data_IF_956952290959
#
_entry.id   IF_956952290959
#
_cell.length_a   1.000
_cell.length_b   1.000
_cell.length_c   1.000
_cell.angle_alpha   90.00
_cell.angle_beta   90.00
_cell.angle_gamma   90.00
#
_symmetry.space_group_name_H-M   'P 1'
#
loop_
_entity.id
_entity.type
_entity.pdbx_description
1 polymer ?
#
# COMPACT_ATOMS: atom_id res chain seq x y z
N UNK A 1 -18.86 53.18 -17.65
CA UNK A 1 -20.20 52.31 -17.07
C UNK A 1 -19.46 51.21 -16.66
N UNK A 2 -19.30 50.26 -16.05
CA UNK A 2 -19.91 49.08 -15.23
C UNK A 2 -19.12 48.19 -15.90
N UNK A 3 -17.81 47.77 -14.39
CA UNK A 3 -17.99 46.81 -13.62
C UNK A 3 -18.49 45.30 -13.53
N UNK A 4 -17.54 44.64 -13.53
CA UNK A 4 -17.76 43.32 -13.22
C UNK A 4 -16.65 42.81 -12.05
N UNK A 5 -16.83 42.84 -11.33
CA UNK A 5 -16.36 41.42 -10.05
C UNK A 5 -15.80 40.23 -9.99
N UNK A 6 -14.61 40.22 -9.85
CA UNK A 6 -13.54 38.70 -9.73
C UNK A 6 -14.25 38.20 -8.30
N UNK A 7 -14.22 36.82 -8.16
CA UNK A 7 -14.54 36.22 -6.72
C UNK A 7 -13.40 36.28 -6.27
N UNK A 8 -13.36 35.99 -4.66
CA UNK A 8 -12.86 36.01 -3.85
C UNK A 8 -12.76 34.07 -3.49
N UNK A 9 -12.32 33.45 -3.47
CA UNK A 9 -12.23 31.92 -3.09
C UNK A 9 -10.80 31.58 -2.82
N UNK A 10 -10.03 32.39 -2.76
CA UNK A 10 -8.25 31.41 -2.24
C UNK A 10 -7.86 31.44 -0.81
N UNK A 11 -8.00 32.80 -0.09
CA UNK A 11 -8.22 33.00 1.45
C UNK A 11 -8.39 31.74 2.50
N UNK A 12 -9.34 31.15 1.96
CA UNK A 12 -9.99 30.57 3.08
C UNK A 12 -9.33 29.15 3.44
N UNK A 13 -8.78 28.82 2.47
CA UNK A 13 -8.02 27.49 2.31
C UNK A 13 -6.64 27.40 3.20
N UNK A 14 -6.18 28.59 2.85
CA UNK A 14 -5.03 28.45 3.34
C UNK A 14 -5.04 29.26 5.19
N UNK A 15 -6.12 29.59 5.53
CA UNK A 15 -6.05 30.08 7.27
C UNK A 15 -6.56 28.58 7.68
N UNK A 16 -7.32 27.43 7.07
CA UNK A 16 -7.21 26.33 7.67
C UNK A 16 -5.90 25.22 8.24
N UNK A 17 -4.97 25.42 6.85
CA UNK A 17 -3.95 24.77 7.10
C UNK A 17 -2.77 25.76 8.13
N UNK A 18 -2.67 26.64 8.63
CA UNK A 18 -1.65 27.60 9.02
C UNK A 18 -2.77 26.98 10.90
N UNK A 19 -3.43 27.00 11.15
CA UNK A 19 -4.27 26.56 12.05
C UNK A 19 -3.97 25.03 12.74
N UNK A 20 -3.79 24.10 12.00
CA UNK A 20 -3.50 22.97 12.25
C UNK A 20 -2.04 23.41 12.54
N UNK A 21 -1.05 23.46 12.00
CA UNK A 21 0.59 23.59 12.42
C UNK A 21 0.72 24.34 14.17
N UNK A 22 -0.35 25.29 13.99
CA UNK A 22 0.00 26.09 15.90
C UNK A 22 -0.81 25.28 16.55
N UNK A 23 -1.33 24.04 16.56
CA UNK A 23 -2.39 23.62 17.28
C UNK A 23 -0.52 21.98 17.83
N UNK A 24 0.02 22.01 16.88
CA UNK A 24 0.74 20.78 17.16
C UNK A 24 2.08 21.22 17.73
N UNK A 25 2.40 22.38 18.10
CA UNK A 25 3.16 22.69 18.58
C UNK A 25 2.88 22.48 20.70
N UNK A 26 1.63 22.27 20.97
CA UNK A 26 1.55 21.94 22.08
C UNK A 26 1.54 20.67 22.10
N UNK A 27 1.48 19.65 21.13
CA UNK A 27 1.79 18.60 21.36
C UNK A 27 2.86 17.91 21.51
N UNK A 28 3.99 18.78 21.09
CA UNK A 28 5.70 18.16 21.08
C UNK A 28 5.87 18.19 23.11
N UNK A 29 5.42 18.87 23.27
CA UNK A 29 5.51 18.99 24.93
C UNK A 29 5.27 18.21 25.91
N UNK A 30 3.89 17.40 25.48
CA UNK A 30 3.49 16.53 26.27
C UNK A 30 3.81 14.80 26.12
N UNK A 31 4.80 14.90 24.94
CA UNK A 31 5.21 13.34 24.65
C UNK A 31 6.73 13.58 25.17
N UNK A 32 7.37 14.69 25.48
CA UNK A 32 8.27 14.50 25.98
C UNK A 32 8.31 14.13 27.54
N UNK A 33 7.50 14.35 28.18
CA UNK A 33 6.75 13.74 29.42
C UNK A 33 6.65 12.58 30.02
N UNK A 34 5.99 12.03 29.29
CA UNK A 34 5.76 10.74 29.47
C UNK A 34 7.23 9.59 28.96
N UNK A 35 7.55 9.69 28.02
CA UNK A 35 8.86 8.78 28.00
C UNK A 35 9.59 8.95 28.82
N UNK A 36 10.09 10.17 29.73
CA UNK A 36 11.07 9.79 31.25
C UNK A 36 10.36 8.73 32.49
N UNK A 37 9.33 9.10 32.58
CA UNK A 37 8.34 8.59 33.87
C UNK A 37 8.48 6.62 33.14
N UNK A 38 8.40 6.21 31.70
CA UNK A 38 8.38 4.60 31.05
C UNK A 38 10.13 3.96 31.18
N UNK A 39 11.28 4.66 31.49
CA UNK A 39 12.62 4.88 31.71
C UNK A 39 12.88 4.24 33.12
N UNK A 40 11.87 4.64 34.18
CA UNK A 40 12.56 4.62 35.60
C UNK A 40 11.97 3.16 36.06
N UNK A 41 11.04 2.36 35.68
CA UNK A 41 9.93 1.15 35.94
C UNK A 41 10.71 0.05 35.37
N UNK A 42 11.87 -0.10 34.77
CA UNK A 42 12.32 -1.44 34.27
C UNK A 42 13.71 -1.70 35.18
N UNK A 43 14.01 -1.19 36.12
CA UNK A 43 15.72 -1.22 36.24
C UNK A 43 15.35 -2.39 37.78
N UNK A 44 14.26 -3.20 38.44
CA UNK A 44 13.94 -3.94 38.92
C UNK A 44 13.11 -5.62 38.38
N UNK A 45 14.46 -6.40 38.00
CA UNK A 45 14.21 -7.88 38.40
C UNK A 45 15.25 -8.51 36.87
N UNK A 46 16.41 -8.56 37.61
CA UNK A 46 17.04 -9.95 37.09
C UNK A 46 17.62 -10.38 38.33
N UNK A 47 17.75 -11.26 38.71
CA UNK A 47 18.69 -12.71 39.48
C UNK A 47 17.45 -13.76 39.45
N UNK A 48 17.83 -14.78 39.38
CA UNK A 48 18.12 -16.02 39.84
C UNK A 48 18.27 -17.54 38.47
N UNK A 49 19.62 -17.61 38.80
CA UNK A 49 19.74 -19.07 37.84
C UNK A 49 19.13 -20.43 38.13
N UNK A 50 19.19 -21.16 37.39
CA UNK A 50 19.74 -22.50 36.96
C UNK A 50 20.13 -23.34 38.09
N UNK A 51 19.84 -24.79 38.34
CA UNK A 51 19.99 -26.26 37.14
C UNK A 51 19.38 -26.52 36.61
N UNK A 52 19.34 -27.62 35.89
CA UNK A 52 19.59 -28.81 34.95
C UNK A 52 18.81 -30.22 35.81
N UNK A 53 18.33 -31.06 35.17
CA UNK A 53 18.55 -32.50 35.30
C UNK A 53 17.85 -33.49 34.16
N UNK A 54 18.54 -34.78 34.18
CA UNK A 54 18.34 -35.25 33.20
C UNK A 54 17.45 -36.91 33.14
N UNK A 55 16.90 -37.30 32.01
CA UNK A 55 17.11 -38.94 31.87
C UNK A 55 15.30 -39.48 32.35
N UNK A 56 14.70 -40.44 31.59
CA UNK A 56 14.59 -41.35 31.19
C UNK A 56 13.56 -41.86 30.58
N UNK A 57 13.49 -42.74 29.78
CA UNK A 57 13.00 -43.74 28.70
C UNK A 57 11.96 -44.04 29.38
N UNK A 58 10.72 -45.30 28.65
CA UNK A 58 9.70 -46.02 29.00
C UNK A 58 8.99 -45.92 27.91
N UNK A 59 8.91 -47.30 27.35
CA UNK A 59 7.95 -47.68 26.36
C UNK A 59 7.06 -48.37 26.45
N UNK A 60 5.86 -48.39 26.28
CA UNK A 60 4.84 -49.59 26.22
C UNK A 60 3.75 -49.52 24.84
N UNK A 61 3.33 -50.29 24.29
CA UNK A 61 2.62 -50.41 23.41
C UNK A 61 1.26 -51.23 24.10
N UNK A 62 -0.07 -51.21 23.58
CA UNK A 62 -0.93 -51.92 23.32
C UNK A 62 -2.52 -50.86 22.79
N UNK A 63 -2.23 -51.92 21.37
CA UNK A 63 -3.01 -52.83 21.26
C UNK A 63 -4.83 -52.14 21.23
N UNK A 64 -5.44 -51.83 19.98
CA UNK A 64 -6.98 -52.15 19.50
C UNK A 64 -7.35 -53.33 20.05
N UNK A 65 -9.15 -52.78 20.59
CA UNK A 65 -9.64 -53.75 19.85
C UNK A 65 -11.06 -52.87 18.75
N UNK A 66 -11.66 -53.86 17.75
CA UNK A 66 -12.94 -53.68 16.94
C UNK A 66 -14.32 -54.09 17.34
N UNK A 67 -15.09 -53.50 16.57
CA UNK A 67 -16.66 -53.87 16.67
C UNK A 67 -17.66 -52.92 17.46
N UNK A 68 -18.97 -53.21 16.77
CA UNK A 68 -19.29 -53.77 15.93
C UNK A 68 -20.53 -52.61 15.29
N UNK A 69 -21.07 -53.08 13.98
CA UNK A 69 -22.29 -52.36 13.22
C UNK A 69 -23.69 -52.27 14.21
N UNK A 70 -24.69 -50.93 13.81
CA UNK A 70 -25.88 -51.52 13.60
C UNK A 70 -26.21 -50.03 13.07
N UNK A 71 -27.38 -50.27 12.10
CA UNK A 71 -27.96 -49.11 10.94
C UNK A 71 -29.15 -48.76 12.11
N UNK A 72 -29.97 -47.71 11.51
CA UNK A 72 -30.90 -47.63 10.82
C UNK A 72 -31.42 -45.90 10.54
N UNK A 73 -31.71 -46.23 8.76
CA UNK A 73 -32.94 -45.31 9.16
C UNK A 73 -32.87 -43.72 8.76
N UNK A 74 -33.05 -42.89 8.32
CA UNK A 74 -33.53 -41.79 7.76
C UNK A 74 -34.71 -41.22 8.01
N UNK A 75 -34.12 -39.81 8.61
CA UNK A 75 -35.15 -38.75 8.00
C UNK A 75 -34.22 -37.48 7.39
N UNK A 76 -34.76 -36.60 6.05
CA UNK A 76 -34.40 -35.67 5.77
C UNK A 76 -34.75 -35.14 6.22
N UNK A 77 -33.72 -33.77 7.32
CA UNK A 77 -34.24 -32.32 7.41
C UNK A 77 -33.04 -31.65 6.63
N UNK A 78 -33.05 -30.91 5.97
CA UNK A 78 -32.20 -29.91 5.02
C UNK A 78 -32.00 -28.59 6.26
N UNK A 79 -30.90 -29.23 6.79
CA UNK A 79 -29.92 -28.73 7.72
C UNK A 79 -29.17 -27.62 6.83
N UNK A 80 -29.92 -26.17 7.14
CA UNK A 80 -28.76 -25.20 6.49
C UNK A 80 -26.91 -24.83 6.76
N UNK A 81 -26.82 -24.88 5.80
CA UNK A 81 -25.18 -25.20 5.04
C UNK A 81 -24.56 -24.48 6.65
N UNK A 82 -24.00 -25.08 7.47
CA UNK A 82 -23.15 -24.67 8.61
C UNK A 82 -22.17 -24.00 8.10
N UNK A 83 -21.75 -22.73 8.02
CA UNK A 83 -20.61 -22.13 8.08
C UNK A 83 -19.14 -23.11 8.66
N UNK A 84 -18.50 -23.52 8.08
CA UNK A 84 -17.11 -24.61 8.85
C UNK A 84 -16.61 -23.51 9.08
N UNK A 85 -16.69 -23.80 10.64
CA UNK A 85 -16.03 -23.28 11.57
C UNK A 85 -14.08 -23.98 11.98
N UNK A 86 -13.55 -23.47 10.63
CA UNK A 86 -12.13 -23.26 10.22
C UNK A 86 -12.01 -21.34 10.06
N UNK A 87 -11.52 -21.27 11.38
CA UNK A 87 -11.33 -20.08 11.27
C UNK A 87 -10.45 -18.69 10.67
N UNK A 88 -10.47 -19.24 9.35
CA UNK A 88 -9.61 -17.97 8.57
C UNK A 88 -10.71 -18.01 7.40
N UNK A 89 -11.02 -16.47 6.61
CA UNK A 89 -11.13 -16.15 5.56
C UNK A 89 -10.10 -16.53 4.07
N UNK A 90 -10.80 -17.37 3.47
CA UNK A 90 -9.68 -18.26 2.28
C UNK A 90 -10.15 -17.18 1.26
N UNK A 91 -8.35 -17.33 0.59
CA UNK A 91 -7.88 -16.08 -0.04
C UNK A 91 -7.58 -17.23 -1.52
N UNK A 92 -8.11 -17.49 -2.49
CA UNK A 92 -8.30 -17.94 -3.54
C UNK A 92 -6.80 -17.52 -4.61
N UNK A 93 -5.82 -18.80 -5.25
CA UNK A 93 -4.88 -18.73 -5.68
C UNK A 93 -5.14 -17.41 -6.93
N UNK A 94 -4.61 -16.55 -7.40
CA UNK A 94 -4.46 -15.82 -8.44
C UNK A 94 -5.36 -14.42 -7.73
N UNK A 95 -5.70 -14.49 -6.20
CA UNK A 95 -6.55 -13.55 -6.01
C UNK A 95 -5.66 -13.07 -4.69
N UNK A 96 -6.42 -11.74 -4.47
CA UNK A 96 -5.98 -10.47 -3.34
C UNK A 96 -6.61 -10.27 -2.48
N UNK A 97 -6.33 -10.30 -1.40
CA UNK A 97 -7.35 -9.81 0.32
C UNK A 97 -6.92 -8.39 -0.01
N UNK A 98 -7.71 -7.72 0.24
CA UNK A 98 -8.23 -6.23 0.39
C UNK A 98 -8.72 -5.84 1.72
N UNK A 99 -8.09 -5.05 2.81
CA UNK A 99 -8.66 -4.99 3.64
C UNK A 99 -8.08 -3.28 4.45
N UNK A 100 -9.04 -3.03 5.37
CA UNK A 100 -9.01 -1.38 5.71
C UNK A 100 -10.24 -0.34 4.76
N UNK A 101 -10.92 0.34 5.67
CA UNK A 101 -12.00 1.32 5.11
C UNK A 101 -11.53 1.64 3.61
N UNK A 102 -10.83 2.69 3.21
CA UNK A 102 -10.58 2.84 2.65
C UNK A 102 -9.47 2.63 1.16
N UNK A 103 -9.27 1.16 1.47
CA UNK A 103 -8.76 0.26 0.23
C UNK A 103 -9.91 -0.51 0.08
N UNK A 104 -10.45 -1.18 0.90
CA UNK A 104 -11.79 -1.80 0.31
C UNK A 104 -12.92 -0.93 -0.25
N UNK A 105 -13.21 0.41 0.51
CA UNK A 105 -14.17 1.45 -0.65
C UNK A 105 -13.49 1.41 -1.88
N UNK A 106 -12.23 2.06 -2.55
CA UNK A 106 -11.64 2.10 -3.44
C UNK A 106 -11.65 0.86 -4.43
N UNK A 107 -11.58 0.05 -3.93
CA UNK A 107 -11.61 -1.57 -4.80
C UNK A 107 -13.08 -1.78 -4.98
N UNK A 108 -14.10 -1.46 -4.25
CA UNK A 108 -15.33 -1.79 -4.37
C UNK A 108 -16.12 -0.41 -5.64
N UNK A 109 -15.31 0.28 -5.54
CA UNK A 109 -15.98 1.64 -6.26
C UNK A 109 -15.49 1.67 -7.69
N UNK A 110 -13.91 0.99 -7.88
CA UNK A 110 -13.34 0.62 -8.92
C UNK A 110 -14.23 -0.42 -10.33
N UNK A 111 -14.85 -0.08 -11.20
CA UNK A 111 -15.55 -1.21 -12.09
C UNK A 111 -14.27 -2.09 -12.94
N UNK A 112 -13.30 -1.53 -12.78
CA UNK A 112 -12.23 -2.51 -13.56
C UNK A 112 -11.90 -4.34 -12.33
N UNK A 113 -11.97 -3.16 -10.77
CA UNK A 113 -11.72 -4.78 -9.82
C UNK A 113 -12.96 -5.74 -9.95
N UNK A 114 -12.35 -7.09 -10.72
CA UNK A 114 -13.13 -8.12 -10.13
C UNK A 114 -13.14 -8.47 -8.58
N UNK A 115 -14.25 -7.97 -7.92
CA UNK A 115 -14.93 -8.63 -6.79
C UNK A 115 -15.18 -9.76 -6.59
N UNK A 116 -14.73 -11.07 -6.10
CA UNK A 116 -15.06 -12.22 -5.53
C UNK A 116 -16.21 -12.70 -4.50
N UNK A 117 -15.79 -11.89 -3.52
CA UNK A 117 -16.46 -12.14 -2.03
C UNK A 117 -15.74 -10.81 -1.33
N UNK A 118 -16.93 -9.95 -0.07
CA UNK A 118 -16.76 -9.32 0.51
C UNK A 118 -17.56 -9.65 1.75
N UNK A 119 -16.18 -9.81 3.10
CA UNK A 119 -16.40 -10.05 4.43
C UNK A 119 -16.44 -8.68 5.23
N UNK A 120 -17.81 -8.57 6.41
CA UNK A 120 -17.96 -7.69 7.14
C UNK A 120 -17.98 -8.09 8.09
N UNK A 121 -17.51 -7.47 9.23
CA UNK A 121 -18.04 -7.14 10.43
C UNK A 121 -19.59 -6.92 10.94
N UNK A 122 -20.46 -6.66 11.63
CA UNK A 122 -21.31 -6.27 12.40
C UNK A 122 -21.70 -5.05 12.31
N UNK A 123 -20.27 -4.24 12.82
CA UNK A 123 -20.52 -3.17 13.09
C UNK A 123 -20.21 -1.95 12.22
N UNK A 124 -19.93 -2.81 10.75
CA UNK A 124 -19.74 -2.12 9.51
C UNK A 124 -20.94 -1.79 8.62
N UNK A 125 -22.05 -2.27 9.20
CA UNK A 125 -23.42 -2.10 7.95
C UNK A 125 -23.67 -1.14 7.47
N UNK A 126 -23.36 0.31 8.65
CA UNK A 126 -24.36 1.16 8.23
C UNK A 126 -22.83 1.82 7.75
N UNK A 127 -21.82 1.59 7.84
CA UNK A 127 -20.88 2.15 6.59
C UNK A 127 -21.02 1.47 5.64
N UNK A 128 -21.16 0.21 5.18
CA UNK A 128 -21.23 -0.14 3.94
C UNK A 128 -22.35 -0.26 3.03
N UNK A 129 -23.79 -0.19 3.47
CA UNK A 129 -24.91 0.50 3.38
C UNK A 129 -24.77 1.93 2.83
N UNK A 130 -24.20 3.26 3.61
CA UNK A 130 -24.23 4.38 2.96
C UNK A 130 -22.67 4.70 2.06
N UNK A 131 -22.29 3.05 1.63
CA UNK A 131 -21.12 3.26 -0.32
C UNK A 131 -22.46 3.52 -0.88
N UNK A 132 -23.44 3.33 -1.27
CA UNK A 132 -24.25 2.85 -2.33
C UNK A 132 -23.59 2.29 -3.72
N UNK A 133 -22.99 1.43 -3.39
CA UNK A 133 -21.93 0.23 -4.40
C UNK A 133 -23.38 0.03 -5.46
N UNK A 134 -22.88 -0.53 -6.35
CA UNK A 134 -23.28 -1.29 -7.29
C UNK A 134 -23.65 -2.59 -7.05
N UNK A 135 -25.34 -2.98 -7.33
CA UNK A 135 -26.00 -4.06 -6.98
C UNK A 135 -25.42 -5.23 -7.54
N UNK A 136 -24.21 -5.51 -8.99
CA UNK A 136 -24.06 -6.50 -9.28
C UNK A 136 -22.80 -7.19 -8.16
N UNK A 137 -22.14 -6.29 -7.16
CA UNK A 137 -21.32 -6.65 -6.61
C UNK A 137 -21.81 -7.81 -5.33
N UNK A 138 -20.64 -8.93 -5.20
CA UNK A 138 -21.56 -9.82 -4.17
C UNK A 138 -21.70 -9.48 -3.08
N UNK A 139 -23.02 -10.20 -2.45
CA UNK A 139 -23.35 -10.01 -1.08
C UNK A 139 -22.77 -10.05 -0.04
N UNK A 140 -22.53 -9.49 0.64
CA UNK A 140 -21.45 -9.43 1.99
C UNK A 140 -22.00 -10.85 3.01
N UNK A 141 -20.72 -11.46 3.50
CA UNK A 141 -20.84 -12.18 4.36
C UNK A 141 -20.32 -11.33 5.80
N UNK A 142 -21.14 -12.06 6.37
CA UNK A 142 -20.98 -11.65 8.24
C UNK A 142 -20.30 -12.37 8.57
N UNK A 143 -18.93 -11.99 9.14
CA UNK A 143 -17.76 -12.85 9.87
C UNK A 143 -17.59 -11.85 11.07
N UNK A 144 -17.03 -12.62 12.35
CA UNK A 144 -16.41 -12.08 13.75
C UNK A 144 -15.10 -11.51 13.34
N UNK A 145 -14.86 -10.55 14.20
CA UNK A 145 -13.54 -9.63 14.37
C UNK A 145 -12.28 -10.65 14.54
N UNK A 146 -12.50 -11.65 15.21
CA UNK A 146 -11.80 -12.55 15.76
C UNK A 146 -10.78 -13.09 14.47
N UNK A 147 -11.97 -13.81 13.47
CA UNK A 147 -12.05 -14.70 12.41
C UNK A 147 -11.28 -13.81 11.22
N UNK A 148 -11.60 -12.58 11.09
CA UNK A 148 -10.90 -11.70 9.99
C UNK A 148 -9.38 -11.36 10.78
N UNK A 149 -9.10 -10.97 11.94
CA UNK A 149 -7.70 -11.09 12.36
C UNK A 149 -6.97 -12.79 12.25
N UNK A 150 -7.44 -13.48 12.32
CA UNK A 150 -6.66 -14.73 12.15
C UNK A 150 -6.70 -14.91 10.64
N UNK A 151 -6.94 -14.12 10.01
CA UNK A 151 -7.26 -14.55 8.30
C UNK A 151 -6.06 -13.54 7.88
N UNK A 152 -5.41 -12.80 8.55
CA UNK A 152 -4.67 -11.64 7.99
C UNK A 152 -3.28 -12.05 8.54
N UNK A 153 -2.07 -12.05 7.92
CA UNK A 153 -0.57 -12.09 8.18
C UNK A 153 0.25 -11.37 8.68
N UNK A 154 1.31 -11.29 9.91
CA UNK A 154 2.19 -10.77 10.50
C UNK A 154 1.34 -9.73 11.69
N UNK A 155 2.41 -8.86 11.49
CA UNK A 155 1.37 -7.45 12.60
C UNK A 155 0.14 -6.55 11.98
N UNK A 156 -0.02 -7.12 11.26
CA UNK A 156 -1.71 -6.58 10.72
C UNK A 156 -2.82 -6.94 10.67
N UNK A 157 -2.48 -7.95 11.76
CA UNK A 157 -3.55 -8.85 12.58
C UNK A 157 -4.89 -7.84 13.15
N UNK A 158 -4.70 -6.77 13.83
CA UNK A 158 -5.83 -5.90 14.27
C UNK A 158 -6.14 -4.61 13.59
N UNK A 159 -6.05 -4.74 12.81
CA UNK A 159 -5.63 -3.18 11.15
C UNK A 159 -6.80 -3.62 10.35
N UNK A 160 -7.46 -4.41 10.64
CA UNK A 160 -8.53 -5.14 9.10
C UNK A 160 -9.95 -4.12 8.95
N UNK A 161 -10.26 -2.95 10.31
CA UNK A 161 -11.22 -1.98 10.45
C UNK A 161 -12.60 -2.91 9.67
N UNK A 162 -12.63 -4.33 10.26
CA UNK A 162 -13.89 -4.93 10.27
C UNK A 162 -14.19 -5.24 8.75
N UNK A 163 -13.34 -4.73 7.44
CA UNK A 163 -13.77 -5.41 6.01
C UNK A 163 -12.39 -5.74 5.74
N UNK A 164 -13.12 -6.65 5.09
CA UNK A 164 -12.27 -7.30 3.76
C UNK A 164 -12.83 -7.83 2.79
N UNK A 165 -12.31 -8.05 1.47
CA UNK A 165 -12.65 -7.78 0.03
C UNK A 165 -11.79 -8.95 -0.60
N UNK A 166 -12.03 -9.84 -1.20
CA UNK A 166 -11.39 -10.75 -2.27
C UNK A 166 -11.73 -10.27 -3.61
N UNK A 167 -10.36 -9.81 -4.04
CA UNK A 167 -10.77 -9.59 -5.41
C UNK A 167 -9.20 -10.22 -6.80
N UNK A 168 -9.69 -9.86 -7.82
CA UNK A 168 -8.50 -10.11 -8.54
C UNK A 168 -7.55 -9.30 -8.68
N UNK A 169 -6.35 -9.58 -8.76
CA UNK A 169 -4.98 -8.17 -9.06
C UNK A 169 -5.73 -7.18 -10.16
N UNK A 170 -5.43 -6.03 -10.26
CA UNK A 170 -5.90 -5.15 -11.84
C UNK A 170 -4.88 -5.60 -12.47
N UNK A 171 -5.48 -5.72 -13.66
CA UNK A 171 -4.62 -5.21 -14.61
C UNK A 171 -4.05 -4.17 -15.57
N UNK A 172 -2.80 -3.85 -15.06
CA UNK A 172 -2.33 -2.65 -15.79
C UNK A 172 -1.97 -2.82 -17.19
N UNK A 173 -2.24 -1.91 -18.31
CA UNK A 173 -2.09 -1.60 -19.51
C UNK A 173 -0.71 -1.76 -20.00
N UNK A 174 -0.52 -2.37 -21.19
CA UNK A 174 1.20 -2.13 -21.55
C UNK A 174 1.67 -0.83 -21.65
N UNK A 175 2.89 -0.58 -21.37
CA UNK A 175 3.69 1.10 -21.60
C UNK A 175 2.93 1.49 -23.31
N UNK A 176 2.86 0.72 -24.35
CA UNK A 176 2.44 1.08 -25.67
C UNK A 176 1.49 1.83 -25.63
N UNK A 177 0.44 0.62 -25.19
CA UNK A 177 -1.09 0.98 -24.95
C UNK A 177 -1.37 2.59 -24.05
N UNK A 178 -0.57 2.51 -22.83
CA UNK A 178 -0.72 3.42 -22.17
C UNK A 178 0.15 4.81 -22.58
N UNK A 179 0.83 5.25 -23.82
CA UNK A 179 1.61 6.09 -23.99
C UNK A 179 0.41 7.10 -25.37
N UNK A 180 -0.09 5.73 -26.12
CA UNK A 180 -1.26 5.95 -26.91
C UNK A 180 -2.44 6.37 -26.78
N UNK A 181 -2.86 6.37 -25.54
CA UNK A 181 -3.86 6.86 -24.50
C UNK A 181 -3.88 8.64 -24.09
N UNK A 182 -5.10 8.91 -23.65
CA UNK A 182 -5.62 10.31 -23.38
C UNK A 182 -4.11 10.41 -22.15
N UNK A 183 -3.21 11.08 -22.42
CA UNK A 183 -2.50 11.87 -21.47
C UNK A 183 -3.01 13.01 -20.39
N UNK A 184 -2.76 13.17 -19.57
CA UNK A 184 -2.58 14.07 -18.83
C UNK A 184 -1.95 15.54 -19.60
N UNK A 185 -2.04 16.76 -19.85
CA UNK A 185 -1.70 18.16 -20.20
C UNK A 185 -0.18 17.69 -19.53
N UNK A 186 0.24 17.38 -18.25
CA UNK A 186 1.36 17.80 -17.89
C UNK A 186 1.79 16.02 -17.40
N UNK A 187 1.96 14.92 -17.97
CA UNK A 187 2.09 13.90 -17.25
C UNK A 187 2.89 14.11 -16.50
N UNK A 188 3.36 13.28 -15.03
CA UNK A 188 3.84 12.90 -14.15
C UNK A 188 3.94 11.44 -13.58
N UNK A 189 5.54 11.30 -13.87
CA UNK A 189 5.67 9.52 -14.46
C UNK A 189 7.13 8.80 -13.17
N UNK A 190 6.53 8.21 -12.24
CA UNK A 190 7.82 7.60 -11.52
C UNK A 190 7.82 6.45 -12.00
N UNK A 191 9.28 5.63 -12.32
CA UNK A 191 9.89 4.69 -12.78
C UNK A 191 10.72 4.57 -11.50
N UNK A 192 10.54 2.84 -11.16
CA UNK A 192 10.97 2.13 -10.29
C UNK A 192 12.04 1.12 -10.28
N UNK A 193 13.32 1.36 -10.61
CA UNK A 193 14.73 0.79 -10.31
C UNK A 193 14.97 0.03 -9.56
N UNK A 194 14.53 -1.46 -9.25
CA UNK A 194 14.88 -2.57 -8.42
C UNK A 194 14.08 -1.74 -7.15
N UNK A 195 12.80 -1.50 -7.05
CA UNK A 195 12.24 -0.94 -5.58
C UNK A 195 11.34 -2.73 -5.69
N UNK A 196 11.63 -3.20 -4.47
CA UNK A 196 11.51 -4.51 -4.31
C UNK A 196 10.31 -4.98 -3.19
N UNK A 197 10.35 -4.14 -2.01
CA UNK A 197 9.60 -3.85 -0.93
C UNK A 197 8.29 -3.14 -0.83
N UNK A 198 6.76 -3.81 -0.62
CA UNK A 198 5.96 -3.75 -0.85
C UNK A 198 5.17 -2.69 -0.49
N UNK A 199 5.52 -2.34 1.30
CA UNK A 199 4.88 -1.64 1.66
C UNK A 199 5.64 -0.04 0.40
N UNK A 200 7.07 0.23 0.35
CA UNK A 200 7.26 1.43 -0.14
C UNK A 200 6.56 1.15 -1.75
N UNK A 201 6.52 0.16 -2.09
CA UNK A 201 5.87 0.41 -3.38
C UNK A 201 4.19 1.07 -2.83
N UNK A 202 3.58 0.43 -2.02
CA UNK A 202 1.84 0.93 -1.61
C UNK A 202 2.11 2.54 -1.06
N UNK A 203 3.38 3.13 -0.38
CA UNK A 203 3.57 4.18 -0.26
C UNK A 203 3.77 5.24 -0.72
N UNK A 204 4.80 5.10 -2.07
CA UNK A 204 4.88 5.18 -3.66
C UNK A 204 3.31 5.43 -4.23
N UNK A 205 2.92 4.44 -4.15
CA UNK A 205 1.42 4.70 -4.79
C UNK A 205 0.81 5.72 -4.36
N UNK A 206 0.39 5.78 -2.91
CA UNK A 206 -0.44 7.04 -2.07
C UNK A 206 -0.02 8.42 -2.57
N UNK A 207 1.51 8.37 -2.34
CA UNK A 207 1.96 9.49 -2.26
C UNK A 207 1.71 10.37 -4.60
N UNK A 208 2.36 8.89 -5.06
CA UNK A 208 2.04 9.59 -6.56
C UNK A 208 -0.03 9.95 -6.52
N UNK A 209 -1.04 9.34 -6.44
CA UNK A 209 -2.21 9.65 -6.25
C UNK A 209 -1.89 11.02 -5.57
N UNK A 210 -2.02 11.14 -4.58
CA UNK A 210 -1.90 12.58 -3.59
C UNK A 210 -1.60 13.89 -4.59
N UNK A 211 -0.49 13.60 -5.26
CA UNK A 211 0.63 14.54 -6.31
C UNK A 211 0.14 13.91 -7.80
N UNK A 212 -0.60 13.68 -7.83
CA UNK A 212 -1.44 13.26 -9.64
C UNK A 212 -0.85 13.01 -10.32
N UNK A 213 0.49 12.09 -10.39
CA UNK A 213 1.35 11.59 -11.31
C UNK A 213 0.17 10.39 -12.25
N UNK A 214 0.47 10.29 -13.16
CA UNK A 214 -0.19 9.50 -14.03
C UNK A 214 -0.17 8.33 -14.45
N UNK A 215 1.07 7.56 -13.91
CA UNK A 215 1.54 6.22 -13.77
C UNK A 215 2.79 6.36 -13.09
N UNK A 216 2.85 4.75 -12.54
CA UNK A 216 3.97 4.29 -11.95
C UNK A 216 4.73 3.10 -12.87
N UNK A 217 5.94 3.22 -13.14
CA UNK A 217 6.76 2.17 -14.40
C UNK A 217 7.53 1.31 -13.00
N UNK A 218 7.77 0.15 -13.42
CA UNK A 218 8.78 -0.83 -13.26
C UNK A 218 8.64 -2.01 -13.53
N UNK A 219 9.74 -2.91 -13.35
CA UNK A 219 10.21 -4.33 -14.24
C UNK A 219 9.32 -5.41 -13.44
N UNK A 220 9.24 -6.19 -14.17
CA UNK A 220 8.66 -7.65 -14.06
C UNK A 220 9.56 -8.29 -13.01
N UNK A 221 10.97 -8.62 -13.14
CA UNK A 221 11.29 -9.35 -12.39
C UNK A 221 11.21 -8.92 -11.14
N UNK A 222 11.76 -7.59 -10.82
CA UNK A 222 11.64 -6.49 -9.62
C UNK A 222 10.72 -6.48 -8.55
N UNK A 223 9.51 -5.89 -9.31
CA UNK A 223 8.24 -5.93 -8.76
C UNK A 223 7.61 -6.90 -8.13
N UNK A 224 7.35 -7.11 -6.50
CA UNK A 224 6.16 -8.16 -6.23
C UNK A 224 4.87 -8.06 -6.93
N UNK A 225 4.61 -9.19 -7.10
CA UNK A 225 2.38 -8.90 -7.78
C UNK A 225 2.11 -8.08 -6.57
N UNK A 226 0.40 -7.66 -6.89
CA UNK A 226 0.12 -7.17 -6.06
C UNK A 226 -0.65 -8.03 -5.14
N UNK A 227 -0.38 -7.42 -3.83
CA UNK A 227 -0.35 -7.90 -2.43
C UNK A 227 -1.33 -7.44 -1.45
N UNK A 228 -1.27 -7.90 -0.60
CA UNK A 228 -2.31 -7.28 0.62
C UNK A 228 -1.62 -6.31 1.07
N UNK A 229 -0.06 -6.62 1.57
CA UNK A 229 0.42 -5.50 2.10
C UNK A 229 1.14 -4.02 1.33
N UNK A 230 1.15 -4.17 0.05
CA UNK A 230 0.97 -3.17 -0.83
C UNK A 230 0.00 -2.47 -0.83
N UNK A 231 -1.22 -3.35 -1.10
CA UNK A 231 -2.63 -2.33 -1.27
C UNK A 231 -2.96 -1.62 0.09
N UNK A 232 -2.08 -2.40 1.09
CA UNK A 232 -3.05 -1.33 2.47
C UNK A 232 -2.00 -0.47 2.65
N UNK A 233 -1.01 -0.38 2.38
CA UNK A 233 0.54 0.70 2.16
C UNK A 233 -0.47 1.85 1.35
N UNK A 234 -0.17 1.33 -0.12
CA UNK A 234 -1.75 2.22 -0.64
C UNK A 234 -2.76 3.20 -0.64
N UNK A 235 -3.65 2.66 0.74
CA UNK A 235 -4.73 3.19 1.00
C UNK A 235 -5.90 3.40 0.16
N UNK A 236 -5.75 2.73 -0.81
CA UNK A 236 -6.96 2.65 -2.20
C UNK A 236 -6.64 3.61 -3.48
N UNK A 237 -4.70 3.92 -3.28
CA UNK A 237 -4.32 4.64 -4.34
C UNK A 237 -3.73 3.76 -5.34
N UNK A 238 -3.70 2.34 -5.23
CA UNK A 238 -3.40 1.26 -6.28
C UNK A 238 -4.94 0.98 -7.16
N UNK A 239 -6.15 1.54 -6.89
CA UNK A 239 -7.23 1.64 -7.58
C UNK A 239 -7.24 2.43 -8.85
N UNK A 240 -6.00 3.50 -8.73
CA UNK A 240 -6.76 5.13 -9.38
C UNK A 240 -5.28 5.15 -10.08
N UNK A 241 -4.12 4.43 -9.84
CA UNK A 241 -2.20 5.04 -10.05
C UNK A 241 -2.32 3.95 -11.03
N UNK A 242 -2.23 3.23 -12.58
CA UNK A 242 -1.86 2.06 -13.23
C UNK A 242 -0.17 1.74 -12.95
N UNK A 243 0.23 0.78 -12.03
CA UNK A 243 1.24 0.53 -11.99
C UNK A 243 2.02 -0.68 -13.66
N UNK A 244 2.48 0.11 -14.48
CA UNK A 244 3.06 -0.25 -15.45
C UNK A 244 4.42 -1.66 -15.14
N UNK A 245 4.17 -2.52 -15.71
CA UNK A 245 5.24 -3.37 -15.93
C UNK A 245 5.69 -3.53 -16.90
N UNK A 246 7.42 -3.54 -17.29
CA UNK A 246 8.07 -3.46 -18.33
C UNK A 246 9.24 -5.02 -18.51
N UNK A 247 9.61 -5.14 -19.12
CA UNK A 247 10.74 -6.41 -18.60
C UNK A 247 11.86 -5.57 -19.01
N UNK A 248 12.36 -4.70 -19.37
CA UNK A 248 13.52 -3.95 -19.26
C UNK A 248 13.13 -2.30 -19.34
N UNK A 249 13.70 -1.59 -18.73
CA UNK A 249 13.56 -0.24 -18.07
C UNK A 249 14.19 0.58 -18.64
N UNK A 250 15.25 0.23 -19.52
CA UNK A 250 15.98 1.35 -20.01
C UNK A 250 15.49 1.23 -21.40
N UNK A 251 14.79 0.11 -22.03
CA UNK A 251 14.15 0.30 -23.58
C UNK A 251 12.61 1.39 -22.72
N UNK A 252 12.32 1.13 -21.76
CA UNK A 252 11.11 2.14 -21.90
C UNK A 252 11.25 3.47 -21.63
N UNK A 253 12.64 3.53 -20.62
CA UNK A 253 12.95 4.74 -20.77
C UNK A 253 13.50 5.64 -22.00
N UNK A 254 14.12 5.08 -23.28
CA UNK A 254 14.29 5.45 -24.20
C UNK A 254 12.54 5.73 -24.94
N UNK A 255 11.83 4.94 -25.08
CA UNK A 255 10.32 5.01 -25.50
C UNK A 255 9.77 6.04 -25.46
N UNK A 256 9.88 6.70 -23.55
CA UNK A 256 9.63 7.54 -22.87
C UNK A 256 10.39 8.64 -23.77
N UNK A 257 11.30 8.69 -23.54
CA UNK A 257 12.37 10.00 -24.38
C UNK A 257 11.54 10.43 -25.43
N UNK A 258 11.29 9.20 -26.35
CA UNK A 258 11.06 9.51 -27.39
C UNK A 258 9.53 10.12 -27.79
N UNK A 259 8.55 9.72 -26.55
CA UNK A 259 7.27 10.38 -26.79
C UNK A 259 6.96 11.73 -25.80
N UNK A 260 9.07 12.24 -26.00
CA UNK A 260 8.79 13.86 -24.81
C UNK A 260 9.12 13.85 -23.83
N UNK A 261 9.29 12.96 -22.74
CA UNK A 261 9.63 12.88 -21.51
C UNK A 261 10.86 13.40 -21.16
N UNK A 262 10.99 14.32 -19.98
CA UNK A 262 12.49 14.38 -19.58
C UNK A 262 12.39 13.57 -18.66
N UNK A 263 13.80 12.59 -18.31
CA UNK A 263 13.67 12.10 -17.29
C UNK A 263 15.17 11.92 -17.01
N UNK A 264 14.55 12.02 -15.06
CA UNK A 264 15.33 13.19 -14.13
C UNK A 264 15.82 11.54 -12.77
N UNK A 265 16.98 11.33 -12.95
CA UNK A 265 17.26 10.30 -12.35
C UNK A 265 17.42 11.10 -10.43
N UNK A 266 16.62 10.11 -9.14
CA UNK A 266 17.50 11.00 -8.33
C UNK A 266 18.28 9.91 -7.67
N UNK A 267 19.25 11.20 -7.53
CA UNK A 267 20.28 10.48 -6.54
C UNK A 267 20.61 11.69 -5.41
N UNK A 268 21.82 11.03 -4.63
CA UNK A 268 22.10 12.03 -3.29
C UNK A 268 22.77 12.88 -3.89
N UNK A 269 23.68 12.75 -5.16
CA UNK A 269 25.04 13.33 -5.59
C UNK A 269 24.58 14.22 -6.84
N UNK A 270 23.26 14.10 -7.00
CA UNK A 270 22.70 15.15 -8.61
C UNK A 270 23.22 16.06 -8.28
N UNK A 271 24.08 16.93 -9.72
CA UNK A 271 24.35 18.21 -9.38
C UNK A 271 22.93 19.14 -9.59
N UNK A 272 21.46 19.13 -10.02
CA UNK A 272 20.57 19.39 -10.33
C UNK A 272 19.72 19.52 -8.73
N UNK A 273 19.44 20.79 -8.13
CA UNK A 273 18.14 20.33 -7.66
C UNK A 273 17.02 19.94 -8.12
N UNK A 274 15.87 19.31 -7.04
CA UNK A 274 14.96 18.84 -7.83
C UNK A 274 13.95 19.33 -8.16
N UNK A 275 13.80 21.11 -7.68
CA UNK A 275 13.00 21.92 -7.69
C UNK A 275 12.82 22.69 -9.39
N UNK A 276 14.20 22.92 -9.82
CA UNK A 276 14.38 22.99 -11.25
C UNK A 276 13.62 22.36 -12.26
N UNK A 277 12.79 21.36 -11.68
CA UNK A 277 12.28 20.30 -12.54
C UNK A 277 10.50 20.74 -12.76
N UNK A 278 9.82 21.64 -12.25
CA UNK A 278 8.81 22.10 -11.80
C UNK A 278 8.07 22.64 -12.63
N UNK A 279 8.85 23.44 -14.13
CA UNK A 279 8.57 23.40 -15.80
C UNK A 279 8.38 22.81 -16.45
N UNK A 280 9.31 21.27 -16.32
CA UNK A 280 8.78 20.09 -17.32
C UNK A 280 7.62 19.78 -17.95
N UNK A 281 7.10 20.18 -19.06
CA UNK A 281 5.92 19.97 -19.25
C UNK A 281 5.42 18.11 -19.35
N UNK A 282 6.65 17.20 -19.58
CA UNK A 282 6.15 15.64 -19.24
C UNK A 282 7.59 15.32 -18.41
N UNK A 283 7.63 15.01 -17.47
CA UNK A 283 8.51 14.10 -16.71
C UNK A 283 8.44 13.33 -15.85
N UNK A 284 9.36 12.54 -16.28
CA UNK A 284 10.11 11.26 -15.57
C UNK A 284 10.79 10.56 -14.21
N UNK A 285 10.34 10.99 -13.08
CA UNK A 285 11.32 10.65 -12.20
C UNK A 285 12.12 9.14 -11.45
N UNK A 286 13.28 9.21 -11.62
CA UNK A 286 13.46 7.80 -11.77
C UNK A 286 13.71 7.74 -9.89
N UNK A 287 13.37 6.42 -9.63
CA UNK A 287 13.54 6.26 -8.40
C UNK A 287 14.84 4.94 -8.12
N UNK A 288 15.86 4.50 -7.32
CA UNK A 288 16.75 3.88 -7.29
C UNK A 288 16.34 2.89 -5.79
N UNK A 289 16.61 1.54 -5.64
CA UNK A 289 16.78 1.01 -4.57
C UNK A 289 17.52 1.55 -3.33
N UNK A 290 17.11 1.37 -2.29
CA UNK A 290 17.29 1.77 -1.18
C UNK A 290 18.67 1.21 -0.90
N UNK A 291 19.96 2.25 -0.30
CA UNK A 291 21.00 1.59 -0.42
C UNK A 291 21.96 1.86 -1.47
N UNK A 292 21.67 1.25 -2.64
CA UNK A 292 22.59 0.99 -3.87
C UNK A 292 22.21 1.80 -4.66
N UNK A 293 20.86 2.90 -4.38
CA UNK A 293 20.28 4.06 -5.61
C UNK A 293 20.30 3.08 -6.70
N UNK A 294 20.66 4.27 -8.25
CA UNK A 294 20.14 3.74 -9.24
C UNK A 294 21.16 2.83 -10.13
N UNK A 295 20.71 1.90 -10.72
CA UNK A 295 22.09 1.04 -11.28
C UNK A 295 22.50 2.39 -12.26
N UNK A 296 23.76 1.85 -12.64
CA UNK A 296 24.89 2.81 -13.83
C UNK A 296 24.44 3.23 -15.35
N UNK A 297 23.65 1.76 -15.82
CA UNK A 297 23.02 1.74 -16.98
C UNK A 297 21.67 2.74 -16.65
N UNK A 298 21.13 2.51 -15.60
CA UNK A 298 19.64 3.87 -15.45
C UNK A 298 19.91 4.86 -15.19
N UNK A 299 20.78 5.29 -14.47
CA UNK A 299 21.99 7.31 -14.47
C UNK A 299 22.02 7.23 -15.80
N UNK A 300 22.78 6.07 -16.16
CA UNK A 300 23.23 6.98 -18.08
C UNK A 300 22.49 7.53 -19.09
N UNK A 301 20.96 6.34 -18.72
CA UNK A 301 19.94 6.86 -19.55
C UNK A 301 18.82 8.00 -19.35
N UNK A 302 19.28 8.58 -18.08
CA UNK A 302 18.60 9.76 -17.04
C UNK A 302 19.07 11.26 -18.06
N UNK A 303 18.32 11.90 -18.57
CA UNK A 303 18.69 12.86 -19.11
C UNK A 303 19.27 13.89 -18.24
N UNK A 304 18.95 14.03 -16.77
CA UNK A 304 19.96 13.98 -15.88
C UNK A 304 20.11 13.97 -14.46
N UNK A 305 20.81 14.26 -13.56
CA UNK A 305 21.38 13.51 -12.19
C UNK A 305 20.22 14.88 -11.37
N UNK A 306 19.27 14.47 -10.42
CA UNK A 306 18.95 15.00 -9.41
C UNK A 306 19.05 15.60 -7.79
N UNK A 307 19.21 15.83 -7.41
CA UNK A 307 18.54 15.54 -5.79
C UNK A 307 17.42 16.61 -4.72
N UNK A 308 17.28 15.98 -3.59
CA UNK A 308 16.30 16.59 -3.18
C UNK A 308 17.92 17.44 -2.09
N UNK A 309 17.51 18.40 -1.99
CA UNK A 309 18.48 19.23 -0.87
C UNK A 309 18.00 18.64 0.74
N UNK A 310 18.88 17.77 1.52
CA UNK A 310 18.75 17.29 2.74
C UNK A 310 20.26 17.47 3.09
N UNK A 311 20.44 17.90 4.60
CA UNK A 311 21.31 18.26 5.53
C UNK A 311 22.28 17.21 5.35
N UNK A 312 23.57 17.35 5.31
CA UNK A 312 25.08 16.93 4.85
C UNK A 312 25.27 15.71 5.63
N UNK A 313 24.97 15.90 6.87
CA UNK A 313 24.60 14.75 7.96
C UNK A 313 23.71 13.56 7.88
N UNK A 314 22.32 13.64 7.01
CA UNK A 314 21.64 12.70 6.55
C UNK A 314 22.32 12.16 5.70
N UNK A 315 22.41 10.88 6.07
CA UNK A 315 23.00 9.80 4.50
C UNK A 315 21.95 9.28 3.52
N UNK A 316 20.60 9.27 3.62
CA UNK A 316 19.44 9.33 2.83
C UNK A 316 18.03 9.61 3.25
N UNK A 317 17.22 9.42 2.68
CA UNK A 317 15.43 9.38 2.96
C UNK A 317 15.34 7.85 2.37
N UNK A 318 14.48 7.29 3.20
CA UNK A 318 13.61 6.46 2.64
C UNK A 318 13.12 6.45 1.48
N UNK A 319 12.92 5.24 0.37
CA UNK A 319 12.67 5.70 -1.06
C UNK A 319 11.12 6.40 -1.00
N UNK A 320 10.41 5.87 -0.43
CA UNK A 320 9.21 6.43 -0.65
C UNK A 320 8.83 7.71 0.49
N UNK A 321 9.84 8.13 1.16
CA UNK A 321 9.48 9.48 1.96
C UNK A 321 10.08 10.16 0.47
N UNK A 322 11.47 9.92 -0.13
CA UNK A 322 12.11 10.86 -1.35
C UNK A 322 11.08 10.68 -2.43
N UNK A 323 10.40 9.74 -2.88
CA UNK A 323 9.22 10.03 -3.80
C UNK A 323 8.11 10.92 -3.53
N UNK A 324 7.63 10.97 -1.93
CA UNK A 324 6.47 12.20 -1.93
C UNK A 324 7.61 13.18 -1.78
N UNK A 325 8.56 13.74 -1.39
CA UNK A 325 9.25 15.03 -1.43
C UNK A 325 9.70 15.17 -3.00
N UNK A 326 10.23 14.80 -3.87
CA UNK A 326 10.38 14.99 -4.98
C UNK A 326 8.88 15.03 -5.56
N UNK A 327 7.77 14.20 -5.73
CA UNK A 327 6.68 14.50 -6.26
C UNK A 327 5.96 15.64 -5.91
N UNK A 328 6.01 16.40 -4.77
CA UNK A 328 5.28 17.47 -4.07
C UNK A 328 6.52 18.61 -4.73
N UNK A 329 7.06 18.48 -4.79
CA UNK A 329 8.56 19.86 -5.88
C UNK A 329 8.40 19.52 -6.87
N UNK A 330 7.46 18.86 -7.78
CA UNK A 330 7.61 19.10 -9.21
C UNK A 330 5.95 18.58 -9.32
N UNK A 331 5.01 19.23 -8.69
CA UNK A 331 3.45 18.45 -9.09
C UNK A 331 3.05 19.64 -9.92
N UNK A 332 2.30 18.75 -10.86
CA UNK A 332 1.94 19.78 -12.35
C UNK A 332 0.57 20.83 -11.60
#
# INVERSE_FOLDING_TARGET
>A
MFEHFGKPCDTIRITRYVLMVKRGRKAQRFCQYESHQIMRKNKHTKANARPRQEAHEGKSRHQKPQSMRSGNTSTNYQKGRKTSTSGQIPCPRGKVMIWGRHAAEAALRNPKRRVSAIYLDASMDNWFSSLNLDPSLPRPVRVEKVVMAASLEGDDKAVHQGVIVIASPLNAPHLDAWLEGDLPERPLLLLLDQITDTRNIGAIMRSARAFRAAAIITTDRHCPEENATMLRAASGAAEHIPLIRVTNLSQAMEKLKDHGFTLAGLTAHGSTPIQSLAAEPKLGLVLGAEGKGLRRLTAERADMLVRIPIDDEAESLNVSNAAAVALFAVQP
#
